data_IF_741470703410
#
_entry.id   IF_741470703410
#
_cell.length_a   1.000
_cell.length_b   1.000
_cell.length_c   1.000
_cell.angle_alpha   90.00
_cell.angle_beta   90.00
_cell.angle_gamma   90.00
#
_symmetry.space_group_name_H-M   'P 1'
#
loop_
_entity.id
_entity.type
_entity.pdbx_description
1 polymer ?
#
# COMPACT_ATOMS: atom_id res chain seq x y z
N UNK A 1 3.12 3.19 18.39
CA UNK A 1 2.25 5.01 18.17
C UNK A 1 3.01 5.62 18.38
N UNK A 2 4.01 6.80 17.97
CA UNK A 2 4.92 7.59 18.10
C UNK A 2 4.85 8.75 18.70
N UNK A 3 5.46 9.85 18.67
CA UNK A 3 5.48 11.19 18.88
C UNK A 3 4.34 11.85 18.84
N UNK A 4 3.78 12.65 19.37
CA UNK A 4 3.16 13.67 19.05
C UNK A 4 1.36 13.64 18.66
N UNK A 5 1.25 12.30 19.35
CA UNK A 5 -0.18 12.13 19.64
C UNK A 5 -0.49 12.22 20.81
N UNK A 6 -1.66 12.24 21.08
CA UNK A 6 -2.59 12.78 22.65
C UNK A 6 -3.52 11.20 22.36
N UNK A 7 -3.54 10.75 23.82
CA UNK A 7 -3.99 9.12 24.12
C UNK A 7 -5.59 8.99 23.95
N UNK A 8 -6.18 9.82 24.05
CA UNK A 8 -7.91 10.16 23.44
C UNK A 8 -7.48 10.44 21.94
N UNK A 9 -6.75 10.02 20.65
CA UNK A 9 -6.96 10.32 19.80
C UNK A 9 -6.55 8.69 18.87
N UNK A 10 -6.06 7.70 20.31
CA UNK A 10 -5.51 6.22 20.14
C UNK A 10 -6.53 5.96 19.02
N UNK A 11 -8.01 5.66 19.73
CA UNK A 11 -8.92 5.01 18.90
C UNK A 11 -9.48 5.72 17.57
N UNK A 12 -9.20 6.86 17.59
CA UNK A 12 -9.90 7.55 16.05
C UNK A 12 -8.51 7.27 14.95
N UNK A 13 -6.90 7.20 15.58
CA UNK A 13 -6.16 6.54 14.90
C UNK A 13 -6.28 4.91 14.23
N UNK A 14 -6.24 4.35 15.10
CA UNK A 14 -6.63 2.77 14.66
C UNK A 14 -7.99 3.03 13.67
N UNK A 15 -8.53 3.51 14.06
CA UNK A 15 -10.07 3.76 12.96
C UNK A 15 -9.58 3.48 11.44
N UNK A 16 -8.68 5.17 11.34
CA UNK A 16 -8.21 5.42 10.36
C UNK A 16 -7.54 4.91 9.59
N UNK A 17 -6.71 4.15 10.13
CA UNK A 17 -5.25 2.81 9.83
C UNK A 17 -6.34 1.94 9.88
N UNK A 18 -7.02 1.25 10.39
CA UNK A 18 -8.01 0.16 10.12
C UNK A 18 -7.65 -0.63 8.55
N UNK A 19 -8.12 -0.17 7.77
CA UNK A 19 -8.15 -0.32 6.12
C UNK A 19 -6.36 -1.11 5.75
N UNK A 20 -5.26 -0.28 6.45
CA UNK A 20 -3.83 -1.09 6.22
C UNK A 20 -4.29 -2.50 6.59
N UNK A 21 -4.43 -3.11 7.53
CA UNK A 21 -4.91 -4.76 7.38
C UNK A 21 -5.07 -5.36 6.66
N UNK A 22 -6.13 -5.38 5.73
CA UNK A 22 -5.81 -6.28 4.74
C UNK A 22 -5.11 -6.19 3.75
N UNK A 23 -4.00 -5.02 3.52
CA UNK A 23 -3.11 -4.88 2.76
C UNK A 23 -1.99 -5.61 2.98
N UNK A 24 -1.66 -5.83 4.59
CA UNK A 24 -0.72 -6.66 5.22
C UNK A 24 -0.69 -7.52 5.88
N UNK A 25 -2.11 -8.31 5.65
CA UNK A 25 -2.49 -9.69 5.53
C UNK A 25 -1.70 -10.76 5.02
N UNK A 26 -0.62 -10.63 4.00
CA UNK A 26 0.20 -11.14 3.47
C UNK A 26 1.43 -11.68 4.19
N UNK A 27 1.84 -10.64 5.26
CA UNK A 27 2.84 -10.66 6.17
C UNK A 27 2.48 -11.39 7.37
N UNK A 28 3.00 -12.08 8.19
CA UNK A 28 3.06 -12.64 9.42
C UNK A 28 2.80 -11.44 10.67
N UNK A 29 1.81 -10.43 11.07
CA UNK A 29 1.91 -10.02 12.15
C UNK A 29 3.12 -9.54 12.83
N UNK A 30 3.78 -10.78 13.60
CA UNK A 30 5.03 -10.54 14.30
C UNK A 30 6.08 -9.92 13.26
N UNK A 31 5.81 -10.27 11.80
CA UNK A 31 7.06 -9.59 11.01
C UNK A 31 6.61 -8.32 10.62
N UNK A 32 5.65 -7.76 10.91
CA UNK A 32 5.24 -6.26 10.58
C UNK A 32 5.51 -5.51 11.77
N UNK A 33 5.79 -4.07 11.24
CA UNK A 33 5.41 -2.97 12.35
C UNK A 33 5.14 -1.67 11.31
N UNK A 34 4.35 -1.22 12.31
CA UNK A 34 3.83 0.16 11.53
C UNK A 34 3.35 1.07 12.67
N UNK A 35 4.65 1.93 12.33
CA UNK A 35 4.74 3.38 13.04
C UNK A 35 3.79 4.65 12.49
N UNK A 36 3.60 5.11 13.53
CA UNK A 36 2.69 6.76 13.02
C UNK A 36 3.39 7.59 13.86
N UNK A 37 3.50 9.04 13.84
CA UNK A 37 4.21 10.26 14.59
C UNK A 37 3.47 11.28 13.84
N UNK A 38 3.41 12.38 14.52
CA UNK A 38 2.86 13.75 14.20
C UNK A 38 4.17 14.48 14.00
N UNK A 39 4.47 15.48 13.77
CA UNK A 39 5.31 16.82 13.70
C UNK A 39 4.17 17.96 13.36
N UNK A 40 5.21 19.27 13.49
CA UNK A 40 4.61 20.66 13.48
C UNK A 40 2.54 21.08 13.95
N UNK A 41 2.57 19.93 14.76
CA UNK A 41 0.99 19.71 15.88
C UNK A 41 0.53 21.51 16.10
N UNK A 42 -0.53 21.52 15.85
CA UNK A 42 -0.70 23.08 15.93
C UNK A 42 -0.46 23.81 15.46
N UNK A 43 0.45 23.90 14.29
CA UNK A 43 0.92 24.40 13.59
C UNK A 43 -0.37 24.63 12.29
N UNK A 44 0.01 25.61 10.93
CA UNK A 44 -1.02 25.94 10.20
C UNK A 44 -1.06 24.54 9.16
N UNK A 45 -0.21 23.60 9.33
CA UNK A 45 -0.29 22.19 8.60
C UNK A 45 0.34 21.06 9.33
N UNK A 46 -0.09 19.82 9.70
CA UNK A 46 0.46 19.06 10.57
C UNK A 46 0.99 17.88 9.66
N UNK A 47 2.20 17.38 10.01
CA UNK A 47 2.62 16.93 9.36
C UNK A 47 2.63 15.11 9.65
N UNK A 48 1.83 14.33 9.07
CA UNK A 48 1.77 12.49 9.70
C UNK A 48 2.86 11.88 9.09
N UNK A 49 3.14 10.99 9.65
CA UNK A 49 4.28 10.09 9.11
C UNK A 49 3.72 8.77 9.13
N UNK A 50 3.82 7.85 8.67
CA UNK A 50 3.32 6.48 8.70
C UNK A 50 4.63 6.13 7.99
N UNK A 51 5.48 4.69 8.73
CA UNK A 51 6.93 3.89 8.53
C UNK A 51 5.98 2.49 8.79
N UNK A 52 6.27 1.89 7.34
CA UNK A 52 5.88 0.33 7.71
C UNK A 52 7.40 -0.26 7.34
N UNK A 53 7.35 -1.21 8.22
CA UNK A 53 8.56 -2.13 8.26
C UNK A 53 8.26 -3.77 7.94
N UNK A 54 8.82 -4.33 6.58
CA UNK A 54 7.73 -5.08 6.44
C UNK A 54 8.94 -6.09 5.61
N UNK A 55 8.84 -7.73 5.85
CA UNK A 55 9.92 -8.20 5.24
C UNK A 55 10.50 -8.42 3.97
N UNK A 56 12.12 -8.59 4.04
CA UNK A 56 12.87 -8.50 3.04
C UNK A 56 13.08 -7.39 1.97
N UNK A 57 12.34 -6.22 2.65
CA UNK A 57 12.47 -5.16 2.12
C UNK A 57 12.64 -3.30 2.81
N UNK A 58 13.49 -2.49 2.46
CA UNK A 58 13.54 -1.28 2.76
C UNK A 58 11.94 -0.58 3.39
N UNK A 59 12.24 0.05 4.93
CA UNK A 59 11.09 0.24 5.26
C UNK A 59 10.42 1.57 4.76
N UNK A 60 8.77 1.45 3.84
CA UNK A 60 7.75 1.87 3.40
C UNK A 60 7.87 3.16 4.07
N UNK A 61 7.84 4.55 3.38
CA UNK A 61 7.44 6.03 4.47
C UNK A 61 6.50 6.86 3.78
N UNK A 62 5.51 6.96 4.47
CA UNK A 62 4.56 8.35 3.43
C UNK A 62 4.51 8.66 4.87
N UNK A 63 3.95 10.13 4.02
CA UNK A 63 3.90 11.47 4.90
C UNK A 63 2.91 12.16 3.69
N UNK A 64 1.63 12.48 5.27
CA UNK A 64 0.19 13.53 5.05
C UNK A 64 0.36 14.45 5.21
N UNK A 65 0.14 15.62 4.73
CA UNK A 65 -0.08 16.76 4.82
C UNK A 65 -1.29 17.47 5.26
N UNK A 66 -1.96 17.77 6.36
CA UNK A 66 -3.05 18.67 6.53
C UNK A 66 -3.26 19.18 7.97
N UNK A 67 -4.15 20.31 7.77
CA UNK A 67 -4.51 20.61 9.39
C UNK A 67 -5.10 20.30 10.07
N UNK A 68 -5.65 19.06 9.70
CA UNK A 68 -6.94 18.44 10.14
C UNK A 68 -6.29 16.96 10.12
N UNK A 69 -6.04 16.61 11.64
CA UNK A 69 -4.93 15.09 11.82
C UNK A 69 -5.88 13.85 11.12
N UNK A 70 -6.76 13.72 11.00
CA UNK A 70 -7.56 12.82 10.37
C UNK A 70 -7.32 12.44 8.72
N UNK A 71 -7.49 13.62 8.37
CA UNK A 71 -6.93 14.17 6.74
C UNK A 71 -5.65 13.53 6.49
N UNK A 72 -4.47 14.33 7.28
CA UNK A 72 -2.88 14.07 7.23
C UNK A 72 -3.10 12.49 7.48
N UNK A 73 -4.05 12.02 8.19
CA UNK A 73 -3.51 10.06 8.23
C UNK A 73 -4.13 9.44 6.93
N UNK A 74 -5.12 10.05 6.77
CA UNK A 74 -6.07 9.27 5.58
C UNK A 74 -5.01 9.49 4.32
N UNK A 75 -4.66 10.59 4.23
CA UNK A 75 -3.57 11.23 2.69
C UNK A 75 -2.11 9.90 3.25
N UNK A 76 -1.36 9.97 4.38
CA UNK A 76 -0.72 9.37 4.28
C UNK A 76 -1.17 7.39 4.47
N UNK A 77 -2.05 7.27 4.93
CA UNK A 77 -2.67 6.13 4.81
C UNK A 77 -2.97 5.57 3.36
N UNK A 78 -3.15 6.25 2.38
CA UNK A 78 -3.31 5.99 1.05
C UNK A 78 -2.08 5.91 0.43
N UNK A 79 -1.22 6.70 0.40
CA UNK A 79 0.11 6.47 0.01
C UNK A 79 0.64 5.56 0.40
N UNK A 80 0.66 4.80 1.61
CA UNK A 80 1.25 3.65 2.09
C UNK A 80 0.76 2.57 1.50
N UNK A 81 -0.70 2.30 1.34
CA UNK A 81 -1.14 1.30 0.76
C UNK A 81 -0.72 1.34 -1.00
N UNK A 82 -0.70 2.70 -1.62
CA UNK A 82 -0.35 2.14 -3.03
C UNK A 82 1.33 1.82 -3.12
N UNK A 83 1.97 2.43 -1.73
CA UNK A 83 3.30 2.08 -1.82
C UNK A 83 3.40 0.29 -1.57
N UNK A 84 2.84 -0.11 -0.73
CA UNK A 84 2.52 -1.88 -0.43
C UNK A 84 1.86 -2.59 -1.74
N UNK A 85 1.27 -1.99 -2.33
CA UNK A 85 0.58 -2.69 -3.70
C UNK A 85 1.06 -2.75 -4.51
N UNK A 86 2.43 -2.15 -4.61
CA UNK A 86 3.09 -1.97 -5.79
C UNK A 86 4.18 -2.55 -5.51
N UNK A 87 4.54 -2.88 -3.98
CA UNK A 87 6.00 -3.26 -3.87
C UNK A 87 5.73 -5.11 -4.29
N UNK A 88 4.03 -5.60 -3.37
CA UNK A 88 3.59 -6.66 -3.89
C UNK A 88 3.50 -7.15 -5.49
N UNK A 89 3.09 -6.07 -6.26
CA UNK A 89 3.18 -6.12 -7.90
C UNK A 89 4.44 -6.51 -8.17
N UNK A 90 5.42 -5.99 -7.96
CA UNK A 90 6.62 -5.92 -8.01
C UNK A 90 7.13 -7.17 -7.97
N UNK A 91 7.45 -8.20 -6.50
CA UNK A 91 7.63 -9.58 -6.30
C UNK A 91 6.71 -10.42 -6.68
N UNK A 92 5.80 -9.95 -7.39
CA UNK A 92 4.85 -10.93 -8.14
C UNK A 92 5.69 -11.10 -9.87
N UNK A 93 6.32 -12.03 -9.65
CA UNK A 93 7.27 -12.06 -11.40
C UNK A 93 6.66 -12.59 -12.41
N UNK A 94 5.33 -11.71 -13.15
CA UNK A 94 5.46 -11.48 -14.34
C UNK A 94 5.20 -13.35 -15.19
N UNK A 95 4.99 -14.07 -14.03
CA UNK A 95 4.86 -15.91 -14.96
C UNK A 95 3.60 -15.93 -15.85
N UNK A 96 2.62 -15.10 -15.52
CA UNK A 96 1.86 -14.70 -16.46
C UNK A 96 1.69 -14.33 -17.76
N UNK A 97 2.56 -13.57 -18.58
CA UNK A 97 2.69 -12.48 -19.82
C UNK A 97 3.40 -13.69 -20.96
N UNK A 98 4.07 -14.71 -20.08
CA UNK A 98 3.71 -16.12 -21.21
C UNK A 98 2.60 -16.95 -21.66
N UNK A 99 1.99 -16.82 -20.33
CA UNK A 99 0.50 -17.84 -20.52
C UNK A 99 -0.63 -16.72 -21.54
N UNK A 100 -0.59 -15.65 -21.22
CA UNK A 100 -1.45 -15.13 -22.29
C UNK A 100 -0.97 -14.44 -23.43
N UNK A 101 0.05 -15.36 -24.15
CA UNK A 101 0.92 -14.86 -25.48
C UNK A 101 0.58 -16.22 -26.25
N UNK A 102 0.34 -17.64 -25.43
CA UNK A 102 0.24 -19.21 -25.79
C UNK A 102 -1.60 -18.94 -26.48
N UNK A 103 -2.44 -18.29 -26.21
CA UNK A 103 -3.65 -18.13 -26.31
C UNK A 103 -4.04 -17.28 -27.75
N UNK A 104 -2.43 -16.18 -28.60
CA UNK A 104 -2.81 -16.22 -29.50
C UNK A 104 -2.47 -17.20 -31.08
N UNK A 105 -2.24 -18.18 -30.29
CA UNK A 105 -2.14 -19.02 -31.83
C UNK A 105 -3.33 -18.69 -32.69
N UNK A 106 -3.02 -17.98 -33.80
CA UNK A 106 -3.57 -18.45 -35.04
C UNK A 106 -3.70 -19.70 -35.41
N UNK A 107 -4.76 -20.24 -35.79
CA UNK A 107 -5.24 -21.31 -36.83
C UNK A 107 -4.99 -21.00 -37.96
N UNK A 108 -3.76 -21.22 -38.41
CA UNK A 108 -3.24 -20.96 -40.00
C UNK A 108 -4.29 -21.98 -40.90
N UNK A 109 -4.00 -22.21 -42.36
CA UNK A 109 -4.54 -23.60 -43.07
C UNK A 109 -5.67 -23.14 -43.38
N UNK A 110 -5.90 -22.58 -44.41
CA UNK A 110 -5.85 -22.95 -45.91
C UNK A 110 -6.18 -24.57 -46.52
N UNK A 111 -6.42 -24.00 -47.71
CA UNK A 111 -7.42 -25.07 -48.73
C UNK A 111 -8.95 -25.41 -48.61
N UNK A 112 -9.58 -25.07 -49.64
CA UNK A 112 -10.78 -25.44 -50.26
C UNK A 112 -10.82 -25.58 -51.89
N UNK A 113 -10.92 -26.50 -52.29
CA UNK A 113 -11.31 -26.22 -53.84
C UNK A 113 -12.32 -26.96 -54.75
N UNK A 114 -12.25 -26.70 -55.76
CA UNK A 114 -13.46 -27.34 -56.80
C UNK A 114 -14.94 -26.36 -55.99
N UNK A 115 -15.63 -25.73 -57.32
CA UNK A 115 -16.06 -26.39 -59.13
C UNK A 115 -16.20 -25.14 -59.69
#
# INVERSE_FOLDING_TARGET
MGAGFKEQEREQVLEVLSPLGAHLARWDPSEVEVDVSVHERGGKEQRVTLRAHLPCCPPLVAVGYDSDLVRALAEARRDLITQIDRHKAEREPKRNRHLRQDTIRRPGSSAGAGS
#
